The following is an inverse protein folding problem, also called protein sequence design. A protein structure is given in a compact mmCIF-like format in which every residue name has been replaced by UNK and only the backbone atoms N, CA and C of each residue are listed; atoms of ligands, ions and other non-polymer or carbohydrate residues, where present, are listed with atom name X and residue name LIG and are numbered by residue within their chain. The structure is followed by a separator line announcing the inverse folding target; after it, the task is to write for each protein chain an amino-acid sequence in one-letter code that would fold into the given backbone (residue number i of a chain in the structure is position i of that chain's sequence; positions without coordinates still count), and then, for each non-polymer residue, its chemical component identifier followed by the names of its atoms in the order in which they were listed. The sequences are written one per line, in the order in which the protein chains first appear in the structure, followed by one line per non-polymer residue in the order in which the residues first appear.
data_IF_971858514351
#
_entry.id   IF_971858514351
#
_cell.length_a   1.000
_cell.length_b   1.000
_cell.length_c   1.000
_cell.angle_alpha   90.00
_cell.angle_beta   90.00
_cell.angle_gamma   90.00
#
_symmetry.space_group_name_H-M   'P 1'
#
loop_
_entity.id
_entity.type
_entity.pdbx_description
1 polymer ?
#
# COMPACT_ATOMS: atom_id res chain seq x y z
N UNK A 1 -4.80 -27.81 -16.78
CA UNK A 1 -5.94 -26.50 -17.87
C UNK A 1 -5.25 -25.32 -17.07
N UNK A 2 -5.03 -24.20 -18.23
CA UNK A 2 -4.28 -23.31 -18.11
C UNK A 2 -5.14 -22.28 -17.08
N UNK A 3 -4.61 -21.45 -15.96
CA UNK A 3 -5.84 -20.69 -15.66
C UNK A 3 -5.86 -19.43 -16.03
N UNK A 4 -6.96 -19.02 -16.10
CA UNK A 4 -7.28 -18.04 -16.28
C UNK A 4 -7.01 -16.56 -15.44
N UNK A 5 -6.22 -15.27 -15.77
CA UNK A 5 -6.35 -14.50 -15.23
C UNK A 5 -6.91 -13.67 -14.11
N UNK A 6 -8.33 -14.17 -14.24
CA UNK A 6 -9.42 -13.76 -13.23
C UNK A 6 -9.21 -15.09 -11.93
N UNK A 7 -8.84 -16.24 -12.05
CA UNK A 7 -9.01 -17.53 -11.25
C UNK A 7 -7.18 -17.07 -10.51
N UNK A 8 -6.33 -16.41 -10.96
CA UNK A 8 -5.11 -16.48 -10.27
C UNK A 8 -5.43 -15.06 -9.44
N UNK A 9 -6.20 -13.87 -9.71
CA UNK A 9 -6.36 -12.48 -9.28
C UNK A 9 -7.26 -13.13 -7.84
N UNK A 10 -8.15 -14.16 -8.33
CA UNK A 10 -9.38 -14.46 -7.48
C UNK A 10 -8.23 -14.92 -6.13
N UNK A 11 -8.15 -16.25 -6.33
CA UNK A 11 -6.89 -16.96 -5.42
C UNK A 11 -5.91 -16.62 -4.65
N UNK A 12 -5.64 -14.86 -4.97
CA UNK A 12 -4.45 -14.16 -4.52
C UNK A 12 -5.04 -13.48 -3.83
N UNK A 13 -6.19 -13.02 -3.94
CA UNK A 13 -7.41 -11.62 -3.41
C UNK A 13 -7.95 -12.62 -1.86
N UNK A 14 -8.33 -13.47 -2.12
CA UNK A 14 -9.22 -14.40 -0.99
C UNK A 14 -7.94 -14.80 0.19
N UNK A 15 -6.51 -15.30 -0.79
CA UNK A 15 -4.94 -15.82 0.35
C UNK A 15 -5.00 -14.20 0.74
N UNK A 16 -5.03 -13.25 0.60
CA UNK A 16 -4.48 -11.66 1.21
C UNK A 16 -5.88 -11.22 1.95
N UNK A 17 -6.73 -11.40 1.84
CA UNK A 17 -8.14 -11.10 2.69
C UNK A 17 -8.03 -11.96 4.04
N UNK A 18 -7.67 -13.34 3.89
CA UNK A 18 -7.55 -14.18 5.10
C UNK A 18 -6.52 -13.59 5.45
N UNK A 19 -5.06 -13.69 5.38
CA UNK A 19 -3.54 -12.71 5.98
C UNK A 19 -4.31 -11.53 6.76
N UNK A 20 -4.56 -10.63 5.77
CA UNK A 20 -5.02 -9.37 6.29
C UNK A 20 -5.74 -9.59 7.24
N UNK A 21 -7.01 -10.16 7.20
CA UNK A 21 -7.80 -10.35 8.87
C UNK A 21 -7.11 -10.51 9.73
N UNK A 22 -6.31 -11.71 9.80
CA UNK A 22 -5.22 -12.32 10.93
C UNK A 22 -4.36 -11.57 11.85
N UNK A 23 -3.71 -10.99 10.83
CA UNK A 23 -2.64 -9.55 11.36
C UNK A 23 -3.45 -8.24 11.61
N UNK A 24 -5.03 -8.22 10.87
CA UNK A 24 -5.60 -6.95 11.31
C UNK A 24 -6.55 -7.75 12.71
N UNK A 25 -6.41 -8.33 13.16
CA UNK A 25 -6.96 -9.22 14.53
C UNK A 25 -6.09 -9.01 15.53
N UNK A 26 -4.90 -9.50 15.44
CA UNK A 26 -3.58 -9.31 16.00
C UNK A 26 -3.01 -8.03 16.59
N UNK A 27 -3.07 -7.15 15.58
CA UNK A 27 -2.69 -5.66 15.64
C UNK A 27 -3.63 -5.44 16.72
N UNK A 28 -5.49 -5.08 16.45
CA UNK A 28 -6.49 -4.65 17.20
C UNK A 28 -6.50 -5.35 18.26
N UNK A 29 -6.08 -6.27 18.60
CA UNK A 29 -6.09 -6.85 20.32
C UNK A 29 -4.52 -6.63 20.94
N UNK A 30 -3.48 -5.87 20.19
CA UNK A 30 -2.28 -5.62 21.06
C UNK A 30 -2.33 -4.55 21.12
N UNK A 31 -2.28 -3.79 20.54
CA UNK A 31 -2.14 -2.27 20.00
C UNK A 31 -3.05 -1.23 21.37
N UNK A 32 -2.11 -0.48 22.02
CA UNK A 32 -2.45 0.64 22.79
C UNK A 32 -3.74 1.47 22.56
N UNK A 33 -3.51 2.08 21.60
CA UNK A 33 -3.63 3.06 20.96
C UNK A 33 -4.71 2.70 19.66
N UNK A 34 -6.39 3.30 20.08
CA UNK A 34 -7.23 2.96 18.84
C UNK A 34 -7.71 3.97 18.20
N UNK A 35 -6.52 4.71 17.37
CA UNK A 35 -6.47 6.02 16.27
C UNK A 35 -7.44 5.43 15.25
N UNK A 36 -8.36 6.59 14.70
CA UNK A 36 -9.23 6.38 14.00
C UNK A 36 -8.63 7.23 13.17
N UNK A 37 -8.31 6.56 11.97
CA UNK A 37 -7.22 6.87 10.60
C UNK A 37 -8.06 7.53 9.57
N UNK A 38 -9.59 7.21 9.37
CA UNK A 38 -10.65 8.12 9.02
C UNK A 38 -10.55 10.07 9.25
N UNK A 39 -10.78 10.00 10.88
CA UNK A 39 -10.71 11.54 11.29
C UNK A 39 -9.63 11.97 11.96
N UNK A 40 -8.12 11.49 12.27
CA UNK A 40 -7.63 11.64 12.49
C UNK A 40 -6.49 12.08 10.87
N UNK A 41 -5.71 13.24 11.08
CA UNK A 41 -5.04 13.62 10.16
C UNK A 41 -3.70 13.63 10.07
N UNK A 42 -3.02 14.41 9.09
CA UNK A 42 -1.43 14.00 8.89
C UNK A 42 -1.14 15.27 9.77
N UNK A 43 -1.42 16.14 9.72
CA UNK A 43 -0.98 17.34 10.40
C UNK A 43 -0.69 17.37 12.23
N UNK A 44 -1.33 15.79 12.81
CA UNK A 44 -1.72 15.64 13.97
C UNK A 44 -0.69 14.42 14.41
N UNK A 45 0.08 14.30 13.55
CA UNK A 45 1.71 13.18 13.44
C UNK A 45 2.53 13.96 13.85
N UNK A 46 2.76 14.24 14.87
CA UNK A 46 4.33 14.51 15.70
C UNK A 46 5.51 13.30 15.47
N UNK A 47 6.88 13.99 15.10
CA UNK A 47 7.59 12.91 15.09
C UNK A 47 7.71 11.66 16.15
N UNK A 48 7.45 12.08 17.54
CA UNK A 48 7.89 11.56 18.79
C UNK A 48 6.50 11.14 19.48
N UNK A 49 5.70 11.12 18.39
CA UNK A 49 3.81 11.43 18.90
C UNK A 49 3.39 9.70 18.91
N UNK A 50 2.61 9.50 19.71
CA UNK A 50 1.90 8.39 20.01
C UNK A 50 1.22 7.86 18.49
N UNK A 51 0.79 8.57 17.17
CA UNK A 51 0.60 8.39 16.22
C UNK A 51 1.56 8.00 15.73
N UNK A 52 2.69 8.38 15.25
CA UNK A 52 3.76 8.16 14.58
C UNK A 52 4.25 6.66 15.14
N UNK A 53 4.41 6.55 16.59
CA UNK A 53 5.05 5.37 17.62
C UNK A 53 3.99 4.16 16.71
N UNK A 54 2.41 4.21 16.87
CA UNK A 54 1.73 2.86 16.23
C UNK A 54 1.44 3.14 14.97
N UNK A 55 2.08 3.60 14.30
CA UNK A 55 2.25 3.55 12.57
C UNK A 55 3.36 2.43 12.70
N UNK A 56 4.70 2.89 12.89
CA UNK A 56 5.85 2.06 13.60
C UNK A 56 5.85 0.69 14.21
N UNK A 57 4.70 0.29 15.20
CA UNK A 57 4.68 -0.25 15.92
C UNK A 57 4.08 -1.87 14.70
N UNK A 58 2.67 -0.85 14.03
CA UNK A 58 2.22 -1.78 13.40
C UNK A 58 3.36 -2.40 11.80
N UNK A 59 4.35 -1.00 11.45
CA UNK A 59 5.50 -1.74 10.48
C UNK A 59 6.45 -2.43 10.71
N UNK A 60 6.84 -2.80 11.80
CA UNK A 60 7.19 -3.45 13.19
C UNK A 60 6.68 -4.90 12.93
N UNK A 61 5.61 -5.08 13.15
CA UNK A 61 4.62 -6.34 13.00
C UNK A 61 4.19 -7.05 11.33
N UNK A 62 4.62 -6.15 10.43
CA UNK A 62 4.23 -6.24 8.97
C UNK A 62 5.53 -7.13 8.90
N UNK A 63 6.89 -6.56 9.35
CA UNK A 63 8.26 -6.88 9.08
C UNK A 63 8.29 -8.48 9.92
N UNK A 64 7.57 -8.77 10.99
CA UNK A 64 7.86 -9.78 11.70
C UNK A 64 6.75 -11.38 10.80
N UNK A 65 5.73 -10.74 9.83
CA UNK A 65 5.02 -11.59 9.64
C UNK A 65 5.84 -11.51 7.74
N UNK A 66 6.13 -10.72 7.28
CA UNK A 66 6.03 -10.19 6.22
C UNK A 66 7.17 -11.60 5.26
N UNK A 67 8.17 -12.26 6.09
CA UNK A 67 8.78 -13.43 5.43
C UNK A 67 7.98 -14.56 5.23
N UNK A 68 6.94 -15.48 6.19
CA UNK A 68 5.97 -15.83 6.11
C UNK A 68 4.94 -15.79 5.29
N UNK A 69 4.24 -14.73 4.77
CA UNK A 69 3.51 -14.13 3.95
C UNK A 69 3.46 -14.11 2.77
N UNK A 70 5.19 -13.99 2.31
CA UNK A 70 5.70 -13.49 0.65
C UNK A 70 5.92 -15.24 0.48
N UNK A 71 6.94 -16.15 1.52
CA UNK A 71 6.93 -17.42 1.36
C UNK A 71 5.55 -18.20 0.68
N UNK A 72 4.50 -18.25 1.32
CA UNK A 72 3.14 -18.82 0.61
C UNK A 72 2.61 -17.93 -0.42
N UNK A 73 2.73 -16.89 -0.46
CA UNK A 73 2.50 -15.98 -1.70
C UNK A 73 2.77 -16.74 -3.07
N UNK A 74 3.72 -17.21 -2.99
CA UNK A 74 4.40 -18.13 -4.46
C UNK A 74 4.27 -19.38 -4.77
N UNK A 75 3.35 -20.18 -3.44
CA UNK A 75 2.32 -21.15 -4.18
C UNK A 75 0.52 -20.73 -4.27
N UNK A 76 0.05 -19.95 -3.88
CA UNK A 76 -1.16 -19.45 -4.31
C UNK A 76 -1.81 -19.09 -6.01
N UNK A 77 -0.49 -18.32 -6.46
CA UNK A 77 -1.01 -18.30 -8.03
C UNK A 77 0.50 -18.27 -9.15
N UNK A 78 0.26 -18.45 -10.02
CA UNK A 78 1.36 -18.98 -10.87
C UNK A 78 2.41 -17.97 -11.30
N UNK A 79 1.47 -16.39 -11.56
CA UNK A 79 1.78 -15.71 -11.62
C UNK A 79 2.78 -14.71 -10.71
N UNK A 80 4.03 -14.06 -10.88
CA UNK A 80 4.81 -13.64 -10.50
C UNK A 80 4.23 -12.80 -9.53
N UNK A 81 4.27 -13.04 -8.05
CA UNK A 81 3.11 -11.99 -7.12
C UNK A 81 4.77 -11.97 -6.39
N UNK A 82 4.88 -10.31 -5.71
CA UNK A 82 5.44 -9.43 -4.60
C UNK A 82 5.29 -9.15 -3.69
N UNK A 83 5.70 -8.75 -2.20
CA UNK A 83 5.39 -8.21 -1.64
C UNK A 83 6.30 -7.05 -0.80
N UNK A 84 6.18 -6.21 -0.10
CA UNK A 84 6.78 -5.38 0.35
C UNK A 84 5.54 -4.85 1.48
N UNK A 85 7.20 -4.74 2.79
CA UNK A 85 6.83 -3.77 4.11
C UNK A 85 7.34 -2.62 3.28
N UNK A 86 6.68 -0.90 3.73
CA UNK A 86 7.21 0.57 3.23
C UNK A 86 8.27 0.62 4.68
N UNK A 87 9.23 0.97 3.86
CA UNK A 87 10.50 1.47 4.59
C UNK A 87 10.39 2.84 5.56
N UNK A 88 10.61 2.66 6.55
CA UNK A 88 10.41 4.26 7.99
C UNK A 88 10.84 5.57 6.71
N UNK A 89 11.97 5.19 6.25
CA UNK A 89 12.11 6.60 5.87
C UNK A 89 10.71 6.94 4.30
N UNK A 90 10.98 6.32 3.73
CA UNK A 90 9.62 6.18 2.74
C UNK A 90 7.78 6.77 3.46
N UNK A 91 7.76 6.49 4.82
CA UNK A 91 6.87 6.83 5.35
C UNK A 91 6.69 8.13 5.82
N UNK A 92 7.83 8.36 6.16
CA UNK A 92 8.20 9.73 7.30
C UNK A 92 8.00 10.66 5.42
N UNK A 93 8.72 10.63 4.47
CA UNK A 93 9.32 11.42 3.44
C UNK A 93 7.15 11.52 2.54
N UNK A 94 6.73 10.30 2.95
CA UNK A 94 5.43 10.33 2.33
C UNK A 94 4.47 11.44 3.32
N UNK A 95 4.87 11.06 4.77
CA UNK A 95 3.94 12.63 5.44
C UNK A 95 4.20 13.71 5.88
N UNK A 96 5.60 14.02 5.22
CA UNK A 96 6.53 14.93 5.42
C UNK A 96 5.88 16.18 4.07
N UNK A 97 5.61 15.32 3.04
CA UNK A 97 4.81 15.69 1.31
C UNK A 97 3.56 16.33 1.87
N UNK A 98 2.80 15.05 2.98
CA UNK A 98 1.27 16.06 2.47
C UNK A 98 1.07 16.65 3.67
N UNK A 99 2.25 17.27 4.24
CA UNK A 99 2.44 18.62 5.34
C UNK A 99 2.85 19.63 4.65
N UNK A 100 2.96 19.95 3.29
CA UNK A 100 3.28 20.96 2.09
C UNK A 100 1.90 21.76 2.24
N UNK A 101 1.93 23.05 1.32
CA UNK A 101 0.92 23.47 0.75
C UNK A 101 -0.31 22.75 -0.08
N UNK A 102 0.96 21.94 -0.83
CA UNK A 102 0.24 20.85 -2.11
C UNK A 102 -1.17 20.07 -1.35
N UNK A 103 -1.07 19.65 -0.32
CA UNK A 103 -1.95 18.31 0.83
C UNK A 103 -3.00 19.54 1.89
N UNK A 104 -2.92 20.46 1.81
CA UNK A 104 -3.47 21.25 2.67
C UNK A 104 -3.17 21.53 4.21
N UNK A 105 -1.46 21.13 3.97
CA UNK A 105 -0.78 21.41 5.52
C UNK A 105 -1.33 20.03 5.95
N UNK A 106 -1.36 18.99 5.49
CA UNK A 106 -1.30 17.87 6.42
C UNK A 106 -3.12 17.79 6.95
N UNK A 107 -4.23 18.57 6.65
CA UNK A 107 -5.14 18.17 6.80
C UNK A 107 -6.18 17.36 5.95
N UNK A 108 -5.71 16.58 6.01
CA UNK A 108 -5.30 15.01 4.91
C UNK A 108 -6.13 13.76 6.47
N UNK A 109 -7.09 13.12 6.19
CA UNK A 109 -6.91 11.88 6.56
C UNK A 109 -5.90 10.99 6.90
N UNK A 110 -5.11 10.21 7.96
CA UNK A 110 -4.35 9.23 7.98
C UNK A 110 -4.26 7.91 6.91
N UNK A 111 -5.48 8.15 6.83
CA UNK A 111 -5.92 6.47 5.75
C UNK A 111 -5.39 6.85 4.36
N UNK A 112 -5.75 8.41 3.65
CA UNK A 112 -5.09 8.25 2.24
C UNK A 112 -3.54 8.60 2.46
N UNK A 113 -3.19 8.98 3.50
CA UNK A 113 -1.55 8.79 3.17
C UNK A 113 -1.31 7.72 3.41
N UNK A 114 -1.36 6.89 4.40
CA UNK A 114 -0.47 5.49 5.30
C UNK A 114 -1.83 4.23 4.81
N UNK A 115 -1.90 4.31 3.12
CA UNK A 115 -2.74 3.40 2.42
C UNK A 115 -1.88 2.12 2.13
N UNK A 116 -0.78 2.31 1.86
CA UNK A 116 -0.02 1.32 1.44
C UNK A 116 1.68 0.96 2.32
N UNK A 117 1.40 0.57 3.50
CA UNK A 117 2.35 0.50 4.34
C UNK A 117 2.73 -1.06 4.63
N UNK A 118 1.43 -2.25 3.67
CA UNK A 118 1.84 -3.49 2.99
C UNK A 118 1.17 -3.26 1.85
N UNK A 119 2.34 -3.44 0.91
CA UNK A 119 1.87 -3.62 -0.90
C UNK A 119 2.09 -4.92 -1.60
N UNK A 120 1.24 -5.87 -2.23
CA UNK A 120 1.06 -6.79 -2.99
C UNK A 120 1.26 -6.15 -4.53
N UNK A 121 2.13 -6.94 -5.17
CA UNK A 121 1.92 -6.78 -6.63
C UNK A 121 2.03 -8.02 -7.25
N UNK A 122 0.92 -8.24 -8.24
CA UNK A 122 1.00 -9.01 -9.20
C UNK A 122 1.02 -8.80 -10.35
N UNK A 123 1.52 -9.65 -10.85
CA UNK A 123 1.86 -9.18 -12.73
C UNK A 123 1.49 -10.30 -13.73
N UNK A 124 0.28 -9.86 -13.96
CA UNK A 124 -0.42 -11.08 -14.53
C UNK A 124 0.17 -11.35 -16.34
N UNK A 125 0.24 -12.45 -16.49
CA UNK A 125 0.43 -12.80 -18.15
C UNK A 125 -0.34 -12.70 -19.12
N UNK A 126 -1.56 -12.99 -18.85
CA UNK A 126 -2.72 -12.48 -19.51
C UNK A 126 -2.92 -11.51 -19.23
N UNK A 127 -2.90 -10.26 -20.12
CA UNK A 127 -3.63 -8.99 -20.18
C UNK A 127 -5.28 -8.63 -19.74
N UNK A 128 -5.45 -8.09 -18.77
CA UNK A 128 -6.66 -7.20 -18.53
C UNK A 128 -6.51 -5.83 -18.44
N UNK A 129 -7.69 -5.30 -18.48
CA UNK A 129 -7.75 -3.82 -18.61
C UNK A 129 -8.56 -3.39 -17.22
N UNK A 130 -8.30 -1.92 -16.73
CA UNK A 130 -9.16 -1.35 -15.77
C UNK A 130 -10.65 -1.97 -15.70
N UNK A 131 -11.60 -2.05 -16.60
CA UNK A 131 -12.65 -1.99 -16.73
C UNK A 131 -13.35 -3.46 -16.35
N UNK A 132 -12.18 -4.42 -16.78
CA UNK A 132 -12.19 -5.82 -17.06
C UNK A 132 -12.14 -6.36 -15.15
N UNK A 133 -11.36 -5.91 -15.05
CA UNK A 133 -10.97 -5.95 -13.02
C UNK A 133 -11.70 -5.51 -12.14
N UNK A 134 -12.39 -4.42 -13.14
CA UNK A 134 -13.31 -3.63 -12.04
C UNK A 134 -14.93 -4.15 -12.22
N UNK A 135 -15.07 -4.91 -12.91
CA UNK A 135 -16.38 -5.42 -13.28
C UNK A 135 -16.21 -6.85 -12.07
N UNK A 136 -14.93 -7.80 -12.67
CA UNK A 136 -14.74 -8.63 -12.41
C UNK A 136 -14.59 -8.90 -10.67
N UNK A 137 -13.92 -7.83 -9.65
CA UNK A 137 -14.13 -7.21 -8.40
C UNK A 137 -15.91 -6.82 -7.88
N UNK A 138 -16.31 -6.02 -8.49
CA UNK A 138 -18.42 -6.05 -8.45
C UNK A 138 -18.28 -6.98 -8.63
N UNK A 139 -18.42 -8.03 -9.09
CA UNK A 139 -19.30 -9.19 -9.60
C UNK A 139 -18.99 -10.10 -8.50
N UNK A 140 -17.63 -10.38 -8.12
CA UNK A 140 -17.19 -11.55 -7.20
C UNK A 140 -17.29 -11.03 -5.51
N UNK A 141 -17.10 -9.96 -5.71
CA UNK A 141 -17.12 -9.30 -4.31
C UNK A 141 -17.49 -8.28 -3.25
N UNK A 142 -18.47 -7.87 -4.64
CA UNK A 142 -19.94 -6.94 -4.38
C UNK A 142 -19.36 -5.60 -3.26
N UNK A 143 -18.60 -4.87 -3.87
CA UNK A 143 -18.06 -3.62 -3.26
C UNK A 143 -17.50 -3.95 -2.00
N UNK A 144 -17.34 -4.96 -1.60
CA UNK A 144 -15.95 -4.70 -0.56
C UNK A 144 -14.72 -4.70 -0.75
N UNK A 145 -14.05 -4.25 -1.65
CA UNK A 145 -12.98 -3.90 -1.88
C UNK A 145 -13.27 -2.49 -2.63
N UNK A 146 -11.91 -1.52 -2.57
CA UNK A 146 -12.27 -0.43 -3.24
C UNK A 146 -11.05 0.14 -4.46
N UNK A 147 -11.80 -0.56 -5.41
CA UNK A 147 -10.66 -0.93 -6.52
C UNK A 147 -10.34 0.38 -7.80
N UNK A 148 -9.43 0.73 -8.16
CA UNK A 148 -9.41 1.92 -8.33
C UNK A 148 -8.36 2.24 -9.75
N UNK A 149 -8.37 2.70 -10.64
CA UNK A 149 -7.51 3.02 -11.74
C UNK A 149 -6.70 3.85 -11.16
N UNK A 150 -4.91 3.22 -11.40
CA UNK A 150 -4.25 4.18 -10.49
C UNK A 150 -3.22 4.52 -12.28
N UNK A 151 -3.45 4.83 -13.22
CA UNK A 151 -2.36 4.87 -13.97
C UNK A 151 -2.58 6.12 -14.09
N UNK A 152 -1.46 6.20 -14.81
CA UNK A 152 -0.78 8.29 -14.55
C UNK A 152 0.35 7.83 -15.80
N UNK A 153 0.43 9.01 -17.25
CA UNK A 153 1.21 8.96 -18.33
C UNK A 153 1.60 7.28 -18.29
N UNK A 154 2.93 7.03 -18.47
CA UNK A 154 3.12 6.04 -18.74
C UNK A 154 3.39 4.66 -17.59
N UNK A 155 2.92 5.27 -16.87
CA UNK A 155 2.56 3.85 -14.89
C UNK A 155 0.92 3.51 -15.76
N UNK A 156 0.99 2.26 -15.24
CA UNK A 156 -0.14 1.53 -16.44
C UNK A 156 -0.68 0.37 -14.79
N UNK A 157 -1.97 0.61 -13.83
CA UNK A 157 -1.76 -0.14 -12.68
C UNK A 157 -2.98 -0.23 -11.81
N UNK A 158 -3.84 -1.24 -11.76
CA UNK A 158 -5.05 -1.20 -11.20
C UNK A 158 -4.98 -1.55 -9.92
N UNK A 159 -4.85 -0.34 -9.14
CA UNK A 159 -4.89 -0.64 -7.19
C UNK A 159 -6.49 -1.26 -6.50
N UNK A 160 -6.29 -2.36 -5.78
CA UNK A 160 -7.17 -2.66 -4.86
C UNK A 160 -6.70 -2.65 -3.52
N UNK A 161 -7.72 -2.04 -2.52
CA UNK A 161 -7.38 -1.57 -1.26
C UNK A 161 -8.25 -2.29 -0.19
N UNK A 162 -7.26 -3.44 0.75
CA UNK A 162 -8.17 -4.09 1.65
C UNK A 162 -8.39 -3.36 2.96
N UNK A 163 -9.25 -3.38 3.43
CA UNK A 163 -9.63 -2.31 4.61
C UNK A 163 -11.00 -2.62 5.27
N UNK A 164 -10.79 -3.38 6.39
CA UNK A 164 -11.97 -3.64 7.47
C UNK A 164 -12.47 -2.50 8.38
N UNK A 165 -11.81 -1.83 8.77
CA UNK A 165 -12.88 -0.66 9.36
C UNK A 165 -11.75 0.80 9.68
N UNK A 166 -12.27 1.58 10.44
CA UNK A 166 -11.27 2.70 10.54
C UNK A 166 -10.32 2.95 11.49
N UNK A 167 -10.17 1.72 12.12
CA UNK A 167 -8.44 1.88 13.25
C UNK A 167 -7.63 0.69 12.53
N UNK A 168 -8.17 -0.26 11.54
CA UNK A 168 -7.30 -0.75 10.78
C UNK A 168 -6.32 -0.06 9.76
N UNK A 169 -4.97 -0.45 9.06
CA UNK A 169 -4.37 0.17 7.86
C UNK A 169 -4.55 -0.38 6.98
N UNK A 170 -5.15 0.01 5.98
CA UNK A 170 -5.21 -0.77 4.53
C UNK A 170 -3.87 -1.35 4.41
N UNK A 171 -4.27 -2.29 3.69
CA UNK A 171 -3.06 -3.31 2.68
C UNK A 171 -3.52 -2.48 0.70
N UNK A 172 -2.00 -3.05 0.29
CA UNK A 172 -2.72 -2.63 -0.60
C UNK A 172 -2.09 -3.54 -2.01
N UNK A 173 -3.23 -3.91 -3.22
CA UNK A 173 -2.32 -4.76 -3.96
C UNK A 173 -2.61 -4.07 -5.34
N UNK A 174 -1.11 -4.45 -6.18
CA UNK A 174 -0.89 -3.96 -7.22
C UNK A 174 -1.56 -4.62 -8.59
N UNK A 175 -2.39 -4.51 -9.33
CA UNK A 175 -2.44 -5.40 -10.49
C UNK A 175 -1.48 -4.88 -11.89
N UNK A 176 -0.64 -5.44 -12.61
CA UNK A 176 0.04 -5.24 -13.52
C UNK A 176 -0.02 -6.30 -14.70
N UNK A 177 -0.02 -5.62 -15.76
CA UNK A 177 0.15 -6.17 -17.33
C UNK A 177 1.91 -6.73 -17.27
N UNK A 178 1.91 -8.06 -18.01
CA UNK A 178 3.52 -8.11 -18.04
C UNK A 178 3.71 -7.21 -19.36
N UNK A 179 2.90 -6.49 -19.96
CA UNK A 179 3.22 -5.57 -20.78
C UNK A 179 3.86 -4.05 -20.60
N UNK A 180 3.58 -3.81 -19.33
CA UNK A 180 3.81 -2.77 -18.21
C UNK A 180 4.77 -2.43 -17.42
N UNK A 181 5.31 -3.75 -17.19
CA UNK A 181 6.27 -3.82 -16.07
C UNK A 181 7.47 -2.88 -16.36
N UNK A 182 8.40 -3.01 -17.74
CA UNK A 182 9.34 -2.24 -17.65
C UNK A 182 8.83 -0.74 -17.40
N UNK A 183 7.58 -0.28 -17.93
CA UNK A 183 7.28 1.29 -18.24
C UNK A 183 6.75 1.83 -16.51
N UNK A 184 6.08 0.92 -16.02
CA UNK A 184 6.05 0.72 -14.26
C UNK A 184 7.50 1.06 -13.72
N UNK A 185 8.19 -0.15 -13.98
CA UNK A 185 9.76 0.19 -12.86
C UNK A 185 10.38 1.50 -13.35
N UNK A 186 10.12 2.06 -14.38
CA UNK A 186 11.18 3.25 -14.73
C UNK A 186 10.24 4.15 -13.95
N UNK A 187 8.78 4.77 -14.13
CA UNK A 187 7.95 5.65 -13.70
C UNK A 187 8.41 5.42 -12.04
N UNK A 188 8.32 4.25 -11.77
CA UNK A 188 8.55 4.24 -10.23
C UNK A 188 10.07 4.70 -9.62
N UNK A 189 11.23 4.01 -10.36
CA UNK A 189 12.49 4.30 -10.08
C UNK A 189 12.77 6.27 -10.15
N UNK A 190 11.71 6.40 -11.54
CA UNK A 190 12.26 7.67 -11.25
C UNK A 190 11.51 9.69 -10.06
N UNK A 191 10.62 8.54 -9.60
CA UNK A 191 9.53 8.80 -8.51
C UNK A 191 10.16 8.85 -7.07
N UNK A 192 11.52 7.76 -7.30
CA UNK A 192 12.07 7.39 -5.61
C UNK A 192 13.78 7.79 -6.07
N UNK A 193 13.75 8.72 -7.00
CA UNK A 193 14.86 9.07 -7.39
C UNK A 193 14.91 10.82 -6.99
N UNK A 194 13.18 11.41 -7.15
CA UNK A 194 12.83 12.84 -6.64
C UNK A 194 13.35 12.63 -4.77
N UNK A 195 12.60 11.28 -4.39
CA UNK A 195 12.78 10.91 -2.95
C UNK A 195 14.27 10.45 -2.40
N UNK A 196 14.80 10.13 -3.24
CA UNK A 196 16.79 10.14 -2.53
C UNK A 196 17.69 11.02 -2.72
N UNK A 197 17.09 11.91 -3.44
CA UNK A 197 17.75 14.09 -3.56
C UNK A 197 16.98 14.18 -2.38
N UNK A 198 15.75 14.21 -1.91
CA UNK A 198 15.02 14.71 -1.00
C UNK A 198 15.66 14.24 0.31
N UNK A 199 16.08 12.98 0.85
CA UNK A 199 17.03 12.48 1.67
C UNK A 199 18.05 12.71 2.01
N UNK A 200 19.03 13.12 0.92
CA UNK A 200 20.61 14.19 0.67
C UNK A 200 20.15 15.65 1.57
N UNK A 201 19.49 16.01 1.04
CA UNK A 201 18.63 17.40 0.90
C UNK A 201 18.42 17.58 2.22
N UNK A 202 18.25 16.91 3.21
CA UNK A 202 17.38 17.03 4.58
C UNK A 202 18.32 16.28 5.41
N UNK A 203 19.36 15.63 5.04
CA UNK A 203 20.53 15.11 5.73
C UNK A 203 21.64 16.16 5.92
N UNK A 204 21.75 16.88 4.75
CA UNK A 204 23.36 17.89 4.83
C UNK A 204 22.23 19.04 5.19
N UNK A 205 21.30 19.40 5.01
CA UNK A 205 20.40 20.74 5.44
C UNK A 205 19.90 20.29 6.56
N UNK A 206 20.45 19.93 8.34
CA UNK A 206 19.72 20.41 9.05
C UNK A 206 19.16 21.64 9.22
N UNK A 207 17.70 21.38 9.67
CA UNK A 207 16.70 22.45 9.85
C UNK A 207 17.29 24.06 9.19
N UNK A 208 16.97 24.53 8.02
CA UNK A 208 17.13 25.87 7.87
C UNK A 208 15.57 26.17 8.23
N UNK A 209 15.51 26.72 9.33
CA UNK A 209 14.90 28.01 9.73
C UNK A 209 14.00 28.48 8.68
N UNK A 210 12.84 29.02 8.57
CA UNK A 210 11.67 29.98 7.85
C UNK A 210 10.63 30.16 7.85
#
# INVERSE_FOLDING_TARGET
MMRSAFDELKELIDYIQSVYSMVTDEWLQNTKEKINLKKTQICDIDADGTIYQSIMEYVQLLNEKSADITLRLSSVCSCQVTARVKTQNSIEYKIQNYKTDWHEFGKVPINKCVNDLFGVRIILDTPLSFEEVLAFIEGVYHGKYKCIDSSKLEYKATHLYFRENNQSFPWELQIWNRCDVESNFASHKKYKQEYTTWEKESKEGGIING
#
